data_IF_627005316593
#
_entry.id   IF_627005316593
#
_cell.length_a   1.000
_cell.length_b   1.000
_cell.length_c   1.000
_cell.angle_alpha   90.00
_cell.angle_beta   90.00
_cell.angle_gamma   90.00
#
_symmetry.space_group_name_H-M   'P 1'
#
loop_
_entity.id
_entity.type
_entity.pdbx_description
1 polymer ?
#
# COMPACT_ATOMS: atom_id res chain seq x y z
N UNK A 1 -1.63 -15.67 -32.43
CA UNK A 1 -1.26 -16.28 -30.89
C UNK A 1 -1.97 -16.15 -29.86
N UNK A 2 -2.07 -17.23 -29.00
CA UNK A 2 -3.03 -17.38 -28.26
C UNK A 2 -2.74 -16.81 -26.62
N UNK A 3 -3.56 -15.93 -26.30
CA UNK A 3 -2.92 -15.62 -24.77
C UNK A 3 -3.10 -16.49 -23.77
N UNK A 4 -2.39 -16.79 -23.06
CA UNK A 4 -2.56 -17.82 -21.37
C UNK A 4 -4.10 -17.47 -20.89
N UNK A 5 -5.20 -18.00 -20.48
CA UNK A 5 -6.11 -17.63 -19.65
C UNK A 5 -5.63 -18.08 -18.42
N UNK A 6 -5.28 -16.52 -17.31
CA UNK A 6 -5.19 -16.90 -15.69
C UNK A 6 -6.88 -16.31 -15.09
N UNK A 7 -7.06 -17.13 -13.95
CA UNK A 7 -7.68 -16.81 -13.23
C UNK A 7 -7.32 -15.28 -12.69
N UNK A 8 -8.48 -14.49 -11.65
CA UNK A 8 -8.07 -13.14 -11.12
C UNK A 8 -6.92 -13.43 -10.18
N UNK A 9 -7.30 -14.43 -9.15
CA UNK A 9 -6.32 -15.21 -8.51
C UNK A 9 -4.89 -15.49 -8.28
N UNK A 10 -4.63 -16.44 -9.79
CA UNK A 10 -3.60 -16.87 -10.09
C UNK A 10 -2.91 -14.94 -10.94
N UNK A 11 -3.44 -13.95 -11.48
CA UNK A 11 -2.86 -13.07 -11.63
C UNK A 11 -2.06 -12.20 -10.75
N UNK A 12 -2.78 -11.63 -9.68
CA UNK A 12 -2.66 -11.56 -8.25
C UNK A 12 -1.68 -11.87 -7.67
N UNK A 13 -1.34 -13.31 -7.52
CA UNK A 13 -0.44 -14.18 -6.69
C UNK A 13 0.94 -14.15 -8.24
N UNK A 14 0.71 -13.61 -9.14
CA UNK A 14 2.15 -13.77 -10.55
C UNK A 14 2.91 -12.49 -9.83
N UNK A 15 1.57 -11.15 -9.90
CA UNK A 15 2.15 -9.98 -9.66
C UNK A 15 2.78 -9.84 -8.50
N UNK A 16 2.10 -10.70 -7.43
CA UNK A 16 2.30 -10.18 -5.54
C UNK A 16 3.81 -10.55 -5.68
N UNK A 17 4.17 -11.84 -6.49
CA UNK A 17 5.55 -12.55 -6.40
C UNK A 17 6.56 -11.74 -6.95
N UNK A 18 6.46 -11.51 -8.03
CA UNK A 18 6.66 -10.34 -8.72
C UNK A 18 7.72 -9.36 -7.76
N UNK A 19 6.45 -8.40 -7.34
CA UNK A 19 6.87 -7.66 -6.76
C UNK A 19 8.04 -7.93 -5.11
N UNK A 20 7.45 -8.98 -4.89
CA UNK A 20 8.89 -9.70 -4.03
C UNK A 20 10.19 -10.03 -4.28
N UNK A 21 9.87 -10.37 -5.37
CA UNK A 21 11.31 -10.69 -5.63
C UNK A 21 11.61 -9.49 -6.36
N UNK A 22 11.59 -8.52 -6.43
CA UNK A 22 12.18 -7.15 -6.66
C UNK A 22 12.96 -5.88 -5.76
N UNK A 23 13.62 -6.26 -5.06
CA UNK A 23 14.20 -6.05 -3.63
C UNK A 23 13.85 -4.27 -3.65
N UNK A 24 13.96 -3.53 -4.71
CA UNK A 24 13.57 -1.67 -4.38
C UNK A 24 12.08 -1.79 -3.72
N UNK A 25 11.28 -3.06 -4.43
CA UNK A 25 9.73 -2.93 -3.69
C UNK A 25 9.87 -3.63 -2.70
N UNK A 26 10.54 -4.14 -1.71
CA UNK A 26 10.46 -4.95 -0.79
C UNK A 26 10.70 -3.93 0.58
N UNK A 27 11.23 -2.74 0.28
CA UNK A 27 11.50 -1.88 1.57
C UNK A 27 11.77 -0.61 0.56
N UNK A 28 11.12 0.50 0.45
CA UNK A 28 10.70 1.83 -0.13
C UNK A 28 10.23 2.64 0.51
N UNK A 29 10.71 4.11 0.65
CA UNK A 29 9.94 5.15 1.24
C UNK A 29 9.14 5.63 0.31
N UNK A 30 8.13 6.58 0.44
CA UNK A 30 7.60 7.29 -0.40
C UNK A 30 6.79 7.86 0.40
N UNK A 31 6.95 9.80 -0.51
CA UNK A 31 6.87 10.88 -0.49
C UNK A 31 5.39 11.33 -0.79
N UNK A 32 4.17 11.66 0.15
CA UNK A 32 3.11 12.29 -0.50
C UNK A 32 2.02 12.61 0.52
N UNK A 33 1.07 13.52 -0.39
CA UNK A 33 0.09 13.69 0.58
C UNK A 33 -1.07 12.56 0.98
N UNK A 34 -1.10 12.81 2.41
CA UNK A 34 -2.15 11.68 2.45
C UNK A 34 -3.69 12.30 2.18
N UNK A 35 -4.38 11.41 1.79
CA UNK A 35 -5.98 11.77 1.05
C UNK A 35 -6.70 10.22 1.38
N UNK A 36 -8.03 11.22 1.62
CA UNK A 36 -9.19 9.61 1.87
C UNK A 36 -8.71 8.77 2.91
N UNK A 37 -7.89 9.00 4.39
CA UNK A 37 -7.59 8.53 5.69
C UNK A 37 -8.68 7.82 6.22
N UNK A 38 -8.85 6.90 6.78
CA UNK A 38 -9.85 6.26 7.21
C UNK A 38 -9.19 4.90 8.17
N UNK A 39 -9.66 5.21 9.50
CA UNK A 39 -9.23 4.68 10.76
C UNK A 39 -10.29 3.28 10.56
N UNK A 40 -10.16 1.79 10.37
CA UNK A 40 -10.93 0.87 10.44
C UNK A 40 -11.28 0.53 12.17
N UNK A 41 -12.01 0.39 12.07
CA UNK A 41 -12.86 -0.95 13.21
C UNK A 41 -11.37 -2.01 14.27
N UNK A 42 -11.33 -2.49 13.02
CA UNK A 42 -9.75 -3.65 12.84
C UNK A 42 -8.71 -2.92 13.77
N UNK A 43 -8.42 -1.59 13.28
CA UNK A 43 -7.09 -1.30 14.14
C UNK A 43 -6.03 -0.80 12.69
N UNK A 44 -6.46 -1.26 11.59
CA UNK A 44 -5.93 -0.92 10.29
C UNK A 44 -6.27 0.52 10.10
N UNK A 45 -5.53 1.70 9.27
CA UNK A 45 -5.40 3.01 8.62
C UNK A 45 -5.32 2.43 7.05
N UNK A 46 -6.81 2.80 6.78
CA UNK A 46 -6.25 2.90 4.73
C UNK A 46 -6.19 4.25 4.55
N UNK A 47 -5.41 4.97 3.60
CA UNK A 47 -5.17 6.19 3.22
C UNK A 47 -5.19 6.05 1.46
N UNK A 48 -4.69 6.99 0.57
CA UNK A 48 -4.23 7.29 -0.05
C UNK A 48 -3.01 8.56 -0.35
N UNK A 49 -1.87 7.99 -1.03
CA UNK A 49 -1.01 8.89 -0.69
C UNK A 49 -0.78 9.51 -2.23
N UNK A 50 -0.79 11.22 -2.40
CA UNK A 50 -0.72 11.47 -4.01
C UNK A 50 0.31 12.65 -4.06
N UNK A 51 0.44 12.91 -5.30
CA UNK A 51 1.37 13.58 -5.82
C UNK A 51 0.38 14.69 -6.81
N UNK A 52 1.34 15.51 -7.43
CA UNK A 52 0.55 16.05 -8.66
C UNK A 52 -0.09 15.58 -10.12
N UNK A 53 0.40 14.16 -10.02
CA UNK A 53 0.25 13.71 -11.53
C UNK A 53 -0.39 11.91 -11.05
N UNK A 54 -0.43 11.63 -9.50
CA UNK A 54 -0.55 10.06 -9.19
C UNK A 54 -0.72 10.16 -8.05
N UNK A 55 -1.59 8.92 -7.83
CA UNK A 55 -1.98 8.54 -6.22
C UNK A 55 -1.89 7.15 -6.24
N UNK A 56 -1.22 6.39 -5.27
CA UNK A 56 -1.63 5.36 -4.85
C UNK A 56 -2.31 4.39 -3.57
N UNK A 57 -3.31 3.71 -3.10
CA UNK A 57 -3.55 3.37 -2.08
C UNK A 57 -2.42 2.08 -0.79
N UNK A 58 -2.85 3.07 -0.04
CA UNK A 58 -2.11 2.77 1.28
C UNK A 58 -3.09 1.73 2.33
N UNK A 59 -1.92 1.03 3.13
CA UNK A 59 -2.59 0.04 4.59
C UNK A 59 -1.70 0.14 5.58
N UNK A 60 -2.20 0.81 6.78
CA UNK A 60 -0.74 0.75 7.62
C UNK A 60 -1.84 -0.25 8.69
N UNK A 61 -0.73 -1.56 8.54
CA UNK A 61 -1.86 -2.27 9.68
C UNK A 61 -1.34 -2.45 11.27
N UNK A 62 -2.62 -2.80 12.12
CA UNK A 62 -2.88 -2.10 13.01
C UNK A 62 -1.04 -2.42 14.34
N UNK A 63 -0.67 -3.76 13.81
CA UNK A 63 0.29 -3.82 14.76
C UNK A 63 1.76 -3.08 14.19
N UNK A 64 1.65 -2.35 13.01
CA UNK A 64 2.74 -1.30 12.52
C UNK A 64 2.67 0.15 13.10
N UNK A 65 1.04 0.06 13.36
CA UNK A 65 1.18 1.60 14.08
C UNK A 65 1.66 1.52 15.99
N UNK A 66 1.71 0.73 16.74
CA UNK A 66 2.59 0.87 17.55
C UNK A 66 4.04 1.00 17.58
N UNK A 67 4.24 1.17 16.73
CA UNK A 67 5.80 1.49 16.79
C UNK A 67 6.63 2.37 15.51
N UNK A 68 5.34 2.38 14.73
CA UNK A 68 5.93 2.90 13.98
C UNK A 68 5.14 4.86 13.79
N UNK A 69 3.87 4.87 14.01
CA UNK A 69 3.18 6.23 13.69
C UNK A 69 3.22 6.84 15.48
N UNK A 70 3.65 8.16 15.17
CA UNK A 70 3.89 8.83 16.44
C UNK A 70 3.52 10.15 16.21
N UNK A 71 1.87 10.01 15.47
CA UNK A 71 0.87 11.07 15.31
C UNK A 71 -0.19 11.13 14.82
N UNK A 72 -1.35 11.51 14.83
CA UNK A 72 -2.48 11.34 13.84
C UNK A 72 -2.54 11.70 12.83
N UNK A 73 -2.71 10.40 11.56
CA UNK A 73 -2.71 10.76 10.61
C UNK A 73 -4.46 10.99 9.93
N UNK A 74 -3.97 12.01 9.29
CA UNK A 74 -4.82 13.42 8.94
C UNK A 74 -4.57 13.24 7.17
N UNK A 75 -5.93 13.61 6.78
CA UNK A 75 -5.92 14.48 5.06
C UNK A 75 -5.06 15.67 5.32
N UNK A 76 -4.55 15.89 4.41
CA UNK A 76 -3.71 16.84 4.01
C UNK A 76 -2.30 16.93 4.32
N UNK A 77 -1.70 16.16 5.24
CA UNK A 77 -0.70 16.40 5.84
C UNK A 77 0.69 15.67 4.82
N UNK A 78 1.71 16.36 4.46
CA UNK A 78 2.60 15.59 3.53
C UNK A 78 3.66 14.68 4.22
N UNK A 79 3.94 13.37 4.09
CA UNK A 79 4.33 12.52 4.73
C UNK A 79 5.56 11.50 3.67
N UNK A 80 6.39 10.56 4.61
CA UNK A 80 7.08 10.09 3.94
C UNK A 80 6.58 8.47 4.39
N UNK A 81 6.30 7.62 4.22
CA UNK A 81 5.83 6.35 4.47
C UNK A 81 6.86 5.39 4.01
N UNK A 82 7.18 4.39 4.94
CA UNK A 82 8.33 3.15 4.35
C UNK A 82 7.44 2.21 4.66
N UNK A 83 7.74 0.98 3.79
CA UNK A 83 6.79 0.07 3.39
C UNK A 83 7.21 -0.56 2.35
N UNK A 84 6.33 -2.07 1.73
CA UNK A 84 6.57 -2.57 0.31
C UNK A 84 5.65 -2.52 -0.43
N UNK A 85 5.71 -2.38 -1.83
CA UNK A 85 4.48 -2.53 -2.63
C UNK A 85 4.10 -3.97 -2.72
N UNK A 86 2.72 -4.17 -2.75
CA UNK A 86 2.25 -5.43 -2.46
C UNK A 86 1.28 -5.35 -3.54
N UNK A 87 0.05 -6.58 -4.00
CA UNK A 87 -1.60 -7.03 -4.55
C UNK A 87 -1.91 -7.10 -3.11
N UNK A 88 -2.87 -6.17 -2.94
CA UNK A 88 -3.95 -6.27 -2.13
C UNK A 88 -4.69 -7.53 -2.59
N UNK A 89 -5.34 -8.48 -1.52
CA UNK A 89 -5.51 -9.54 -1.81
C UNK A 89 -6.84 -9.36 -0.75
N UNK A 90 -8.18 -9.70 -1.57
CA UNK A 90 -9.53 -9.27 -0.46
C UNK A 90 -9.23 -10.88 -0.61
N UNK A 91 -9.41 -10.83 1.04
CA UNK A 91 -9.55 -11.68 1.94
C UNK A 91 -10.45 -11.90 2.80
#
# INVERSE_FOLDING_TARGET
MKSKVFSVTQINTYIKRMFQSDYALRRISIKGQVSNCKYHSSGHIYFSLKDEESQISCVMFASARYNGLQFELEDGQEVIVDGNVSVYERG
#
